data_IF_246781554724
#
_entry.id   IF_246781554724
#
_cell.length_a   1.000
_cell.length_b   1.000
_cell.length_c   1.000
_cell.angle_alpha   90.00
_cell.angle_beta   90.00
_cell.angle_gamma   90.00
#
_symmetry.space_group_name_H-M   'P 1'
#
loop_
_entity.id
_entity.type
_entity.pdbx_description
1 polymer ?
#
# COMPACT_ATOMS: atom_id res chain seq x y z
N UNK A 1 33.52 -7.09 3.79
CA UNK A 1 31.96 -8.05 4.04
C UNK A 1 32.21 -9.26 4.22
N UNK A 2 31.20 -9.84 5.55
CA UNK A 2 31.57 -11.01 6.07
C UNK A 2 30.65 -12.11 5.15
N UNK A 3 30.61 -13.40 5.19
CA UNK A 3 29.61 -14.39 4.45
C UNK A 3 28.51 -13.98 5.42
N UNK A 4 28.13 -13.59 6.18
CA UNK A 4 26.41 -13.25 6.82
C UNK A 4 26.28 -11.85 5.78
N UNK A 5 26.75 -10.55 6.45
CA UNK A 5 26.46 -9.72 5.71
C UNK A 5 26.44 -9.69 4.09
N UNK A 6 26.62 -10.59 3.44
CA UNK A 6 26.41 -11.40 2.42
C UNK A 6 25.07 -11.55 1.79
N UNK A 7 25.02 -12.87 2.80
CA UNK A 7 23.32 -13.99 2.66
C UNK A 7 22.55 -12.22 2.94
N UNK A 8 23.03 -11.47 4.26
CA UNK A 8 21.54 -10.38 4.80
C UNK A 8 21.50 -9.46 3.51
N UNK A 9 22.14 -9.10 2.92
CA UNK A 9 22.09 -8.13 1.44
C UNK A 9 21.48 -8.76 0.46
N UNK A 10 21.28 -10.27 0.13
CA UNK A 10 20.94 -10.76 -0.75
C UNK A 10 19.45 -11.49 0.02
N UNK A 11 19.00 -11.53 1.11
CA UNK A 11 17.66 -11.33 1.50
C UNK A 11 16.79 -9.77 1.35
N UNK A 12 17.58 -8.94 2.11
CA UNK A 12 16.69 -7.60 1.71
C UNK A 12 16.88 -7.37 0.33
N UNK A 13 17.63 -7.34 -0.99
CA UNK A 13 17.36 -7.19 -2.23
C UNK A 13 16.19 -8.19 -2.55
N UNK A 14 16.16 -9.88 -1.91
CA UNK A 14 15.14 -10.79 -2.44
C UNK A 14 13.80 -10.14 -2.18
N UNK A 15 13.60 -9.99 -1.22
CA UNK A 15 12.57 -9.15 -0.32
C UNK A 15 11.96 -7.95 -0.51
N UNK A 16 13.13 -7.01 -1.60
CA UNK A 16 12.98 -5.96 -2.00
C UNK A 16 12.43 -5.96 -3.16
N UNK A 17 12.95 -6.78 -4.23
CA UNK A 17 12.12 -7.55 -5.51
C UNK A 17 11.23 -8.05 -5.26
N UNK A 18 10.67 -8.52 -4.13
CA UNK A 18 9.31 -9.16 -3.55
C UNK A 18 8.26 -8.40 -3.69
N UNK A 19 8.92 -7.10 -2.53
CA UNK A 19 7.60 -5.96 -2.71
C UNK A 19 7.11 -5.35 -4.02
N UNK A 20 8.41 -5.09 -4.60
CA UNK A 20 8.42 -3.95 -5.99
C UNK A 20 6.92 -4.88 -6.99
N UNK A 21 7.35 -6.28 -6.88
CA UNK A 21 6.36 -6.78 -7.42
C UNK A 21 5.18 -6.84 -7.12
N UNK A 22 4.95 -7.30 -5.75
CA UNK A 22 3.81 -6.92 -5.01
C UNK A 22 2.94 -5.85 -5.42
N UNK A 23 3.41 -4.44 -5.34
CA UNK A 23 3.53 -3.47 -5.74
C UNK A 23 2.60 -3.06 -6.47
N UNK A 24 3.46 -3.37 -8.06
CA UNK A 24 3.23 -3.39 -9.50
C UNK A 24 2.04 -4.27 -9.27
N UNK A 25 1.40 -4.93 -9.03
CA UNK A 25 0.36 -6.17 -9.05
C UNK A 25 -0.86 -5.36 -8.45
N UNK A 26 -0.64 -4.61 -7.18
CA UNK A 26 -1.50 -3.67 -6.80
C UNK A 26 -1.80 -2.67 -7.07
N UNK A 27 -0.75 -1.96 -8.27
CA UNK A 27 -1.07 -0.89 -9.00
C UNK A 27 -1.85 -1.06 -10.30
N UNK A 28 -1.64 -2.43 -10.93
CA UNK A 28 -2.39 -2.80 -12.31
C UNK A 28 -3.70 -3.54 -11.60
N UNK A 29 -4.22 -4.16 -10.41
CA UNK A 29 -4.98 -4.73 -10.86
C UNK A 29 -6.00 -4.33 -9.51
N UNK A 30 -5.67 -3.62 -8.60
CA UNK A 30 -6.55 -3.29 -7.16
C UNK A 30 -6.57 -1.54 -7.56
N UNK A 31 -5.07 -0.68 -7.57
CA UNK A 31 -5.56 0.70 -7.82
C UNK A 31 -6.17 0.98 -9.15
N UNK A 32 -6.32 0.50 -10.28
CA UNK A 32 -6.42 1.17 -11.67
C UNK A 32 -8.43 0.71 -11.09
N UNK A 33 -8.25 -0.08 -10.80
CA UNK A 33 -10.01 -0.75 -10.17
C UNK A 33 -10.96 -0.30 -9.09
N UNK A 34 -9.93 0.71 -8.08
CA UNK A 34 -10.82 1.60 -7.20
C UNK A 34 -10.65 3.02 -7.93
N UNK A 35 -9.40 3.69 -9.08
CA UNK A 35 -9.87 4.79 -9.71
C UNK A 35 -10.98 4.95 -10.60
N UNK A 36 -11.40 3.46 -11.25
CA UNK A 36 -12.92 3.81 -11.82
C UNK A 36 -13.96 3.72 -11.48
N UNK A 37 -13.68 3.42 -10.50
CA UNK A 37 -15.02 3.16 -9.34
C UNK A 37 -14.96 4.58 -8.74
N UNK A 38 -13.97 5.16 -8.30
CA UNK A 38 -14.24 6.65 -8.04
C UNK A 38 -14.44 7.77 -8.71
N UNK A 39 -14.05 7.36 -10.26
CA UNK A 39 -14.69 8.15 -11.13
C UNK A 39 -16.23 8.06 -11.97
N UNK A 40 -16.51 6.72 -11.90
CA UNK A 40 -17.74 6.09 -11.72
C UNK A 40 -18.71 7.22 -11.14
N UNK A 41 -18.21 7.27 -9.87
CA UNK A 41 -18.93 7.88 -8.38
C UNK A 41 -18.58 9.18 -8.54
N UNK A 42 -18.26 10.05 -9.84
CA UNK A 42 -18.05 11.45 -9.80
C UNK A 42 -16.89 12.22 -9.29
N UNK A 43 -16.00 11.37 -8.91
CA UNK A 43 -14.76 12.20 -8.24
C UNK A 43 -13.88 12.34 -9.25
N UNK A 44 -13.35 13.70 -9.47
CA UNK A 44 -12.41 14.10 -10.35
C UNK A 44 -11.07 13.21 -9.72
N UNK A 45 -10.09 12.79 -10.86
CA UNK A 45 -8.96 11.98 -10.73
C UNK A 45 -7.97 13.25 -9.88
N UNK A 46 -7.62 14.34 -10.17
CA UNK A 46 -7.18 15.26 -9.44
C UNK A 46 -7.60 15.44 -8.02
N UNK A 47 -8.37 14.84 -7.56
CA UNK A 47 -8.82 15.29 -5.94
C UNK A 47 -8.23 14.04 -5.59
N UNK A 48 -7.98 12.89 -5.75
CA UNK A 48 -7.38 11.72 -5.79
C UNK A 48 -6.10 11.51 -5.64
N UNK A 49 -5.33 12.00 -6.74
CA UNK A 49 -4.01 12.10 -6.91
C UNK A 49 -2.94 13.12 -6.39
N UNK A 50 -3.52 13.41 -4.99
CA UNK A 50 -2.80 14.39 -4.02
C UNK A 50 -1.19 13.35 -4.10
N UNK A 51 -0.14 13.85 -5.11
CA UNK A 51 1.53 13.53 -4.75
C UNK A 51 1.33 11.79 -4.69
N UNK A 52 0.57 11.22 -5.26
CA UNK A 52 1.00 9.51 -5.60
C UNK A 52 0.58 9.18 -4.06
N UNK A 53 -0.52 10.44 -2.88
CA UNK A 53 -0.84 9.19 -2.12
C UNK A 53 -2.43 8.37 -2.08
N UNK A 54 -2.27 8.43 -3.27
CA UNK A 54 -3.87 7.93 -3.39
C UNK A 54 -3.59 6.14 -3.23
N UNK A 55 -2.52 5.66 -3.39
CA UNK A 55 -2.42 3.93 -2.88
C UNK A 55 -2.17 4.00 -1.20
N UNK A 56 -1.93 4.97 -0.63
CA UNK A 56 -2.26 5.16 0.57
C UNK A 56 -3.20 4.97 1.72
N UNK A 57 -4.15 6.20 0.62
CA UNK A 57 -5.31 6.18 0.98
C UNK A 57 -6.53 4.95 0.61
N UNK A 58 -6.20 4.36 -0.52
CA UNK A 58 -6.79 3.19 -0.79
C UNK A 58 -6.72 2.31 0.57
N UNK A 59 -5.28 2.08 0.71
CA UNK A 59 -5.23 1.24 2.00
C UNK A 59 -5.63 1.61 3.14
N UNK A 60 -5.54 2.81 3.72
CA UNK A 60 -6.32 3.03 4.77
C UNK A 60 -7.84 2.79 4.54
N UNK A 61 -8.46 2.74 3.22
CA UNK A 61 -9.84 2.77 2.85
C UNK A 61 -10.32 1.33 3.32
N UNK A 62 -9.17 0.17 2.86
CA UNK A 62 -9.52 -0.90 3.45
C UNK A 62 -9.60 -1.23 4.34
N UNK A 63 -7.98 -1.28 4.97
CA UNK A 63 -7.37 -1.60 6.19
C UNK A 63 -7.75 -0.75 7.64
N UNK A 64 -8.29 0.17 7.38
CA UNK A 64 -8.48 0.73 8.82
C UNK A 64 -9.47 1.82 8.25
N UNK A 65 -10.76 1.56 8.20
CA UNK A 65 -12.00 2.53 7.35
C UNK A 65 -12.21 3.73 8.63
N UNK A 66 -11.87 3.36 9.75
CA UNK A 66 -12.45 4.13 11.32
C UNK A 66 -11.56 5.60 11.43
N UNK A 67 -10.83 5.64 10.26
CA UNK A 67 -9.72 6.47 10.41
C UNK A 67 -10.19 7.60 9.41
N UNK A 68 -10.95 7.46 8.42
CA UNK A 68 -11.67 8.35 7.56
C UNK A 68 -12.94 8.98 8.54
N UNK A 69 -13.89 8.04 9.21
CA UNK A 69 -14.69 8.61 10.53
C UNK A 69 -14.38 9.51 11.25
N UNK A 70 -12.89 9.65 11.71
CA UNK A 70 -12.46 10.36 12.69
C UNK A 70 -12.27 11.52 12.68
N UNK A 71 -11.78 11.64 11.10
CA UNK A 71 -11.54 13.32 10.45
C UNK A 71 -12.72 14.01 9.72
N UNK A 72 -14.25 13.79 10.38
CA UNK A 72 -15.19 14.22 10.06
C UNK A 72 -15.52 15.31 9.75
N UNK A 73 -15.65 15.52 8.39
CA UNK A 73 -16.17 16.38 7.27
C UNK A 73 -16.17 16.11 5.84
N UNK A 74 -17.82 15.85 5.54
CA UNK A 74 -18.58 16.70 4.91
C UNK A 74 -18.27 16.07 3.01
N UNK A 75 -16.90 16.09 3.03
CA UNK A 75 -16.50 16.17 1.57
C UNK A 75 -15.41 14.72 0.98
N UNK A 76 -15.78 14.02 1.77
CA UNK A 76 -14.63 12.25 1.19
C UNK A 76 -14.98 12.16 -0.07
N UNK A 77 -14.05 12.59 -1.02
CA UNK A 77 -13.79 11.94 -2.24
C UNK A 77 -13.22 10.45 -1.69
N UNK A 78 -13.08 9.98 -1.05
CA UNK A 78 -12.87 8.70 -0.34
C UNK A 78 -13.42 7.92 0.43
N UNK A 79 -14.91 8.01 0.27
CA UNK A 79 -15.60 7.15 1.60
C UNK A 79 -15.37 5.53 1.16
N UNK A 80 -15.06 5.44 2.34
CA UNK A 80 -14.85 3.64 2.60
C UNK A 80 -16.08 2.85 1.99
N UNK A 81 -17.10 3.60 2.05
CA UNK A 81 -18.82 2.78 1.01
C UNK A 81 -18.58 2.59 -0.38
N UNK A 82 -17.81 3.56 -0.91
CA UNK A 82 -17.46 3.75 -2.39
C UNK A 82 -16.98 2.91 -2.79
N UNK A 83 -15.80 1.98 -2.04
CA UNK A 83 -14.99 1.09 -2.36
C UNK A 83 -15.52 -0.51 -1.88
N UNK A 84 -16.15 0.01 -1.22
CA UNK A 84 -16.90 -1.81 -0.24
C UNK A 84 -17.47 -2.75 -1.02
N UNK A 85 -18.10 -1.97 -2.71
CA UNK A 85 -18.67 -3.38 -3.62
C UNK A 85 -17.42 -3.60 -4.35
N UNK A 86 -16.80 -3.11 -4.62
CA UNK A 86 -15.31 -3.46 -5.69
C UNK A 86 -13.87 -3.90 -4.52
N UNK A 87 -14.11 -3.93 -3.51
CA UNK A 87 -12.91 -5.07 -2.76
C UNK A 87 -12.78 -6.03 -2.98
N UNK A 88 -12.04 -6.80 -3.08
CA UNK A 88 -11.98 -8.06 -3.69
C UNK A 88 -11.01 -8.88 -2.12
N UNK A 89 -11.25 -10.29 -1.93
CA UNK A 89 -10.72 -10.73 -0.61
C UNK A 89 -9.10 -10.95 -0.70
N UNK A 90 -8.62 -10.74 -1.93
CA UNK A 90 -7.29 -10.77 -1.82
C UNK A 90 -6.62 -9.54 -1.86
N UNK A 91 -7.40 -8.14 -1.90
CA UNK A 91 -6.40 -7.06 -2.16
C UNK A 91 -6.23 -6.77 -0.42
N UNK A 92 -6.94 -7.28 0.49
CA UNK A 92 -6.35 -7.01 2.13
C UNK A 92 -5.26 -7.91 2.33
N UNK A 93 -5.31 -9.27 1.85
CA UNK A 93 -3.73 -10.09 2.14
C UNK A 93 -2.61 -9.23 1.32
N UNK A 94 -2.77 -8.91 0.23
CA UNK A 94 -2.13 -7.46 -0.42
C UNK A 94 -1.26 -6.56 -0.12
N UNK A 95 -2.47 -5.94 0.45
CA UNK A 95 -1.65 -4.45 1.28
C UNK A 95 -1.34 -4.63 2.39
N UNK A 96 -1.39 -5.68 3.14
CA UNK A 96 -1.00 -6.57 4.47
C UNK A 96 0.77 -6.56 4.38
N UNK A 97 0.86 -7.51 3.19
CA UNK A 97 2.14 -8.21 3.00
C UNK A 97 2.91 -6.87 2.22
N UNK A 98 2.51 -6.21 1.38
CA UNK A 98 3.73 -5.02 1.09
C UNK A 98 3.75 -4.35 2.61
N UNK A 99 2.68 -4.04 3.72
CA UNK A 99 3.11 -3.49 4.86
C UNK A 99 4.17 -3.80 5.26
N UNK A 100 3.68 -5.24 5.45
CA UNK A 100 4.68 -5.70 6.57
C UNK A 100 5.90 -6.28 5.82
N UNK A 101 6.09 -6.76 4.16
CA UNK A 101 7.40 -6.73 3.43
C UNK A 101 8.26 -5.96 3.73
N UNK A 102 7.71 -4.21 3.53
CA UNK A 102 8.11 -3.17 3.88
C UNK A 102 8.77 -2.53 5.00
N UNK A 103 8.17 -3.09 5.72
CA UNK A 103 8.83 -3.08 7.61
C UNK A 103 9.60 -3.66 7.99
N UNK A 104 9.72 -4.98 7.07
CA UNK A 104 10.68 -6.07 7.59
C UNK A 104 11.86 -5.58 6.84
N UNK A 105 11.76 -4.83 5.42
CA UNK A 105 13.04 -4.76 4.84
C UNK A 105 13.83 -3.19 5.01
N UNK A 106 12.90 -2.33 5.80
CA UNK A 106 13.78 -1.55 6.73
C UNK A 106 13.96 -1.68 8.06
N UNK A 107 13.55 -2.59 8.63
CA UNK A 107 14.34 -3.54 10.17
C UNK A 107 15.56 -4.10 9.32
N UNK A 108 15.78 -4.77 8.33
CA UNK A 108 16.70 -5.44 8.62
C UNK A 108 17.82 -4.16 7.72
N UNK A 109 17.19 -3.26 6.95
CA UNK A 109 18.55 -2.41 6.69
C UNK A 109 19.00 -1.56 7.53
N UNK A 110 17.94 -1.34 9.01
CA UNK A 110 18.71 -0.23 10.25
C UNK A 110 19.30 -2.01 10.93
N UNK A 111 19.11 -2.83 10.89
CA UNK A 111 20.11 -4.11 11.27
C UNK A 111 21.29 -3.97 10.52
N UNK A 112 21.29 -4.28 8.81
CA UNK A 112 22.88 -3.92 8.94
C UNK A 112 23.25 -3.03 8.93
N UNK A 113 23.30 -1.49 9.10
CA UNK A 113 24.00 0.00 9.19
C UNK A 113 23.89 -0.22 10.59
N UNK A 114 23.38 -0.93 11.68
CA UNK A 114 23.40 -0.76 13.59
C UNK A 114 23.71 -1.90 13.97
N UNK A 115 23.65 -3.06 13.93
CA UNK A 115 23.22 -4.38 14.72
C UNK A 115 25.32 -4.74 13.97
N UNK A 116 25.69 -4.60 13.24
CA UNK A 116 26.71 -4.86 12.69
C UNK A 116 27.89 -4.02 13.16
#
# INVERSE_FOLDING_TARGET
>A
MTQQQVILALVIGGNWLLIAVLHLVYRIYTVRRYDRQLTRAGVPPAAFDLLGGRIWLYMHAVLTPHWFERLKRREYLFDPALLAPVIKPLDKPLMVTQLAGAALTLGLMLFLKFGT
#
